data_IF_688963615919
#
_entry.id   IF_688963615919
#
_cell.length_a   1.000
_cell.length_b   1.000
_cell.length_c   1.000
_cell.angle_alpha   90.00
_cell.angle_beta   90.00
_cell.angle_gamma   90.00
#
_symmetry.space_group_name_H-M   'P 1'
#
loop_
_entity.id
_entity.type
_entity.pdbx_description
1 polymer ?
#
# COMPACT_ATOMS: atom_id res chain seq x y z
N UNK A 1 4.02 -20.68 14.57
CA UNK A 1 2.47 -20.52 14.04
C UNK A 1 2.70 -18.76 13.70
N UNK A 2 2.35 -18.31 12.40
CA UNK A 2 1.90 -17.02 12.16
C UNK A 2 0.70 -16.44 12.90
N UNK A 3 0.91 -15.36 13.20
CA UNK A 3 0.06 -14.14 13.68
C UNK A 3 -1.09 -14.06 12.27
N UNK A 4 -2.44 -14.29 12.86
CA UNK A 4 -3.56 -13.89 11.98
C UNK A 4 -3.63 -11.93 11.70
N UNK A 5 -4.31 -11.83 10.95
CA UNK A 5 -4.68 -10.43 11.08
C UNK A 5 -5.63 -9.61 9.94
N UNK A 6 -6.19 -9.22 10.12
CA UNK A 6 -7.77 -8.57 9.53
C UNK A 6 -7.29 -7.29 8.95
N UNK A 7 -7.98 -7.42 7.35
CA UNK A 7 -7.83 -6.40 6.35
C UNK A 7 -6.31 -5.83 6.67
N UNK A 8 -5.05 -6.02 6.44
CA UNK A 8 -4.07 -5.89 6.15
C UNK A 8 -3.99 -5.14 4.74
N UNK A 9 -3.49 -3.87 4.89
CA UNK A 9 -3.18 -2.51 4.23
C UNK A 9 -2.16 -1.99 3.84
N UNK A 10 -1.76 -1.60 2.89
CA UNK A 10 -0.42 -1.08 2.68
C UNK A 10 -0.35 0.58 1.75
N UNK A 11 0.45 1.60 2.75
CA UNK A 11 0.14 2.52 1.54
C UNK A 11 1.58 2.79 1.10
N UNK A 12 2.24 3.59 -0.26
CA UNK A 12 3.06 3.61 -0.34
C UNK A 12 3.06 5.39 -0.88
N UNK A 13 3.69 6.24 -0.10
CA UNK A 13 4.03 7.89 -0.58
C UNK A 13 4.99 7.85 -1.23
N UNK A 14 5.18 7.80 -2.41
CA UNK A 14 6.68 8.48 -3.13
C UNK A 14 6.39 10.35 -3.77
N UNK A 15 7.69 10.60 -3.36
CA UNK A 15 7.74 12.03 -3.91
C UNK A 15 8.76 12.30 -4.78
N UNK A 16 8.60 12.78 -5.90
CA UNK A 16 9.39 12.85 -6.89
C UNK A 16 9.68 13.89 -7.64
N UNK A 17 10.60 15.09 -7.62
CA UNK A 17 10.66 15.90 -8.59
C UNK A 17 10.57 16.50 -9.76
N UNK A 18 9.85 17.02 -10.31
CA UNK A 18 9.45 17.18 -12.01
C UNK A 18 11.02 18.02 -12.91
N UNK A 19 11.68 18.24 -11.81
CA UNK A 19 13.18 18.08 -12.90
C UNK A 19 13.80 17.17 -12.63
N UNK A 20 14.03 16.12 -12.26
CA UNK A 20 14.36 14.88 -12.19
C UNK A 20 14.27 14.05 -13.57
N UNK A 21 15.09 12.98 -13.73
CA UNK A 21 14.96 12.74 -14.90
C UNK A 21 14.87 10.74 -14.56
N UNK A 22 14.26 9.72 -14.97
CA UNK A 22 12.58 9.71 -15.79
C UNK A 22 11.69 10.85 -15.08
N UNK A 23 11.38 12.44 -15.65
CA UNK A 23 10.13 12.82 -15.01
C UNK A 23 8.73 12.08 -14.87
N UNK A 24 8.38 10.76 -16.17
CA UNK A 24 7.41 10.23 -15.45
C UNK A 24 7.61 8.91 -14.48
N UNK A 25 8.49 9.06 -13.98
CA UNK A 25 8.99 7.59 -13.14
C UNK A 25 8.09 7.16 -12.09
N UNK A 26 7.57 8.02 -11.37
CA UNK A 26 6.19 7.46 -10.80
C UNK A 26 5.22 6.84 -11.32
N UNK A 27 4.43 7.19 -12.60
CA UNK A 27 3.62 6.87 -12.75
C UNK A 27 4.11 5.03 -14.01
N UNK A 28 4.88 5.31 -14.62
CA UNK A 28 5.56 3.90 -15.12
C UNK A 28 6.21 2.93 -13.90
N UNK A 29 6.55 3.40 -13.10
CA UNK A 29 6.63 2.44 -11.75
C UNK A 29 5.34 1.96 -11.49
N UNK A 30 4.23 2.98 -11.19
CA UNK A 30 3.29 2.44 -10.63
C UNK A 30 1.90 1.40 -11.22
N UNK A 31 2.64 1.88 -13.54
CA UNK A 31 1.88 1.18 -14.31
C UNK A 31 2.84 -0.51 -14.28
N UNK A 32 3.64 -0.20 -14.14
CA UNK A 32 4.83 -1.47 -13.87
C UNK A 32 3.83 -2.39 -12.94
N UNK A 33 4.35 -1.99 -11.56
CA UNK A 33 3.71 -2.55 -10.02
C UNK A 33 2.21 -3.03 -10.38
N UNK A 34 1.34 -2.49 -10.77
CA UNK A 34 -0.29 -3.16 -11.32
C UNK A 34 -0.25 -4.01 -12.16
N UNK A 35 0.75 -4.03 -12.97
CA UNK A 35 0.32 -4.47 -13.99
C UNK A 35 0.67 -5.94 -14.11
N UNK A 36 2.30 -5.75 -13.44
CA UNK A 36 3.30 -7.08 -13.77
C UNK A 36 2.75 -7.66 -12.13
N UNK A 37 2.78 -7.03 -11.04
CA UNK A 37 2.02 -7.88 -10.09
C UNK A 37 0.91 -8.52 -9.53
N UNK A 38 0.10 -7.26 -9.95
CA UNK A 38 -1.68 -7.54 -10.01
C UNK A 38 -1.76 -7.86 -11.10
N UNK A 39 -1.58 -8.35 -12.56
CA UNK A 39 -2.14 -8.28 -13.88
C UNK A 39 -2.97 -7.51 -14.01
N UNK A 40 -3.31 -6.16 -13.60
CA UNK A 40 -4.71 -5.14 -13.68
C UNK A 40 -4.10 -4.74 -15.76
N UNK A 41 -4.84 -4.46 -16.27
CA UNK A 41 -4.93 -4.25 -17.57
C UNK A 41 -4.84 -3.07 -17.13
N UNK A 42 -5.79 -2.50 -16.46
CA UNK A 42 -5.90 -0.62 -16.85
C UNK A 42 -5.32 -0.05 -16.62
N UNK A 43 -4.22 0.88 -16.81
CA UNK A 43 -3.30 1.77 -16.77
C UNK A 43 -3.17 2.97 -15.88
N UNK A 44 -2.35 3.48 -15.51
CA UNK A 44 -2.68 5.22 -14.81
C UNK A 44 -2.17 5.91 -16.13
N UNK A 45 -3.13 6.70 -16.74
CA UNK A 45 -3.10 7.89 -17.22
C UNK A 45 -3.10 9.08 -16.73
N UNK A 46 -1.83 9.88 -17.00
CA UNK A 46 -1.32 11.26 -16.52
C UNK A 46 -1.93 12.34 -17.09
N UNK A 47 -2.89 13.30 -16.81
CA UNK A 47 -3.25 14.93 -17.84
C UNK A 47 -2.31 15.80 -16.92
N UNK A 48 -1.37 16.37 -17.23
CA UNK A 48 -0.52 17.83 -16.83
C UNK A 48 -2.17 18.75 -16.67
N UNK A 49 -2.31 19.48 -15.75
CA UNK A 49 -3.03 20.76 -15.81
C UNK A 49 -2.59 22.24 -15.52
N UNK A 50 -2.51 23.32 -15.40
CA UNK A 50 -2.06 24.25 -14.27
C UNK A 50 -2.60 24.66 -13.25
N UNK A 51 -1.35 24.57 -12.24
CA UNK A 51 -2.44 25.08 -10.84
C UNK A 51 -1.29 24.75 -9.47
N UNK A 52 -1.24 25.02 -8.28
CA UNK A 52 -0.67 24.17 -7.15
C UNK A 52 -0.31 23.51 -6.91
N UNK A 53 -1.64 22.70 -6.70
CA UNK A 53 -1.85 21.25 -6.25
C UNK A 53 -2.83 21.02 -7.35
N UNK A 54 -2.58 19.87 -8.06
CA UNK A 54 -3.22 19.56 -9.42
C UNK A 54 -3.29 17.48 -9.35
N UNK A 55 -4.21 17.12 -8.91
CA UNK A 55 -5.01 15.53 -9.28
C UNK A 55 -4.72 15.64 -10.88
N UNK A 56 -3.80 14.67 -11.33
CA UNK A 56 -3.31 14.38 -12.53
C UNK A 56 -4.17 12.76 -12.92
N UNK A 57 -5.23 12.52 -12.74
CA UNK A 57 -5.47 11.22 -13.43
C UNK A 57 -6.46 11.69 -14.65
N UNK A 58 -6.09 11.94 -15.80
CA UNK A 58 -6.72 11.86 -17.22
C UNK A 58 -8.13 11.88 -16.68
N UNK A 59 -8.88 10.62 -16.90
CA UNK A 59 -10.47 10.35 -16.32
C UNK A 59 -10.55 11.03 -14.99
N UNK A 60 -10.17 11.70 -14.52
CA UNK A 60 -10.78 11.81 -12.88
C UNK A 60 -12.00 12.33 -13.05
N UNK A 61 -12.98 12.60 -11.77
CA UNK A 61 -14.17 12.93 -11.76
C UNK A 61 -13.84 14.52 -10.73
N UNK A 62 -15.25 15.43 -10.45
CA UNK A 62 -15.22 15.91 -9.47
C UNK A 62 -15.29 15.42 -7.76
N UNK A 63 -15.57 13.79 -7.94
CA UNK A 63 -15.62 13.00 -6.64
C UNK A 63 -14.33 11.89 -6.75
N UNK A 64 -14.00 11.79 -7.59
CA UNK A 64 -12.99 10.39 -7.60
C UNK A 64 -11.61 10.80 -8.80
N UNK A 65 -10.87 11.10 -8.10
CA UNK A 65 -9.41 11.81 -8.64
C UNK A 65 -8.39 10.60 -8.81
N UNK A 66 -8.68 9.18 -8.03
CA UNK A 66 -8.07 7.83 -7.93
C UNK A 66 -8.16 6.94 -8.98
N UNK A 67 -7.18 6.03 -9.66
CA UNK A 67 -7.51 5.05 -10.41
C UNK A 67 -7.87 4.16 -9.78
N UNK A 68 -8.73 3.11 -9.25
CA UNK A 68 -9.34 2.18 -8.26
C UNK A 68 -9.28 0.57 -9.12
N UNK A 69 -8.46 -0.42 -8.84
CA UNK A 69 -8.28 -1.75 -9.65
C UNK A 69 -8.49 -2.79 -8.54
N UNK A 70 -8.69 -3.80 -8.67
CA UNK A 70 -9.03 -4.92 -7.94
C UNK A 70 -8.15 -6.07 -9.14
N UNK A 71 -8.15 -7.32 -8.23
CA UNK A 71 -6.78 -8.40 -8.71
C UNK A 71 -7.01 -9.40 -7.56
N UNK A 72 -6.35 -10.88 -7.45
CA UNK A 72 -6.94 -11.98 -7.14
C UNK A 72 -5.14 -12.59 -6.53
N UNK A 73 -4.41 -12.55 -5.37
CA UNK A 73 -3.20 -13.34 -5.19
C UNK A 73 -3.35 -14.62 -4.57
N UNK A 74 -2.77 -15.17 -4.73
CA UNK A 74 -2.37 -16.83 -4.72
C UNK A 74 -1.68 -16.64 -3.06
N UNK A 75 -2.19 -17.41 -2.58
CA UNK A 75 -1.97 -17.71 -0.83
C UNK A 75 -1.95 -19.14 -0.51
N UNK A 76 -1.00 -20.15 -0.45
CA UNK A 76 -1.58 -21.26 0.20
C UNK A 76 -2.66 -22.39 -0.86
N UNK A 77 -2.94 -21.92 -2.27
CA UNK A 77 -3.21 -22.30 -3.14
C UNK A 77 -4.89 -21.84 -2.62
N UNK A 78 -5.05 -20.63 -1.93
CA UNK A 78 -6.30 -20.09 -1.62
C UNK A 78 -5.95 -18.58 -2.60
N UNK A 79 -7.14 -18.88 -3.74
CA UNK A 79 -7.19 -16.85 -4.57
C UNK A 79 -7.92 -16.22 -3.09
N UNK A 80 -7.08 -15.09 -3.10
CA UNK A 80 -7.63 -13.73 -2.39
C UNK A 80 -7.69 -12.74 -2.90
N UNK A 81 -8.66 -12.33 -2.74
CA UNK A 81 -8.80 -10.43 -3.40
C UNK A 81 -7.73 -9.75 -2.89
N UNK A 82 -7.51 -8.38 -3.38
CA UNK A 82 -6.82 -7.71 -3.22
C UNK A 82 -7.29 -6.20 -4.29
N UNK A 83 -8.00 -4.94 -3.56
CA UNK A 83 -7.69 -4.09 -4.49
C UNK A 83 -6.92 -2.63 -3.77
N UNK A 84 -6.89 -2.43 -4.62
CA UNK A 84 -5.89 -0.90 -4.71
C UNK A 84 -6.26 0.44 -5.37
N UNK A 85 -5.66 1.64 -5.29
CA UNK A 85 -6.14 3.02 -5.64
C UNK A 85 -4.63 3.39 -5.36
N UNK A 86 -4.58 4.28 -6.73
CA UNK A 86 -3.50 4.63 -6.79
C UNK A 86 -4.03 6.46 -7.75
N UNK A 87 -3.33 7.24 -6.78
CA UNK A 87 -3.72 8.61 -6.61
C UNK A 87 -2.81 9.36 -7.23
N UNK A 88 -2.40 10.26 -8.29
CA UNK A 88 -1.49 10.69 -9.24
C UNK A 88 -1.79 12.18 -9.13
N UNK A 89 -0.59 12.95 -8.22
CA UNK A 89 -0.46 14.57 -7.78
C UNK A 89 0.18 15.31 -8.06
N UNK A 90 -0.03 16.69 -8.73
CA UNK A 90 1.40 17.45 -8.31
C UNK A 90 1.31 18.47 -7.22
N UNK A 91 1.89 18.57 -6.63
CA UNK A 91 2.29 20.10 -5.84
C UNK A 91 3.31 20.57 -6.20
N UNK A 92 3.23 21.73 -6.59
CA UNK A 92 4.13 22.75 -7.38
C UNK A 92 4.97 22.21 -8.55
N UNK A 93 6.40 22.09 -8.01
CA UNK A 93 7.30 21.70 -8.81
C UNK A 93 7.48 19.61 -8.53
N UNK A 94 7.03 19.34 -7.09
CA UNK A 94 6.57 17.75 -7.11
C UNK A 94 5.70 16.95 -7.50
N UNK A 95 6.37 16.07 -7.80
CA UNK A 95 4.87 15.05 -8.60
C UNK A 95 4.80 13.98 -6.92
N UNK A 96 3.53 13.30 -6.79
CA UNK A 96 3.63 12.81 -5.63
C UNK A 96 2.44 11.47 -6.34
N UNK A 97 2.40 9.92 -5.77
CA UNK A 97 1.93 9.21 -5.88
C UNK A 97 1.63 8.66 -4.45
N UNK A 98 0.52 8.41 -4.37
CA UNK A 98 0.19 7.59 -3.34
C UNK A 98 -0.98 6.56 -3.78
N UNK A 99 -0.35 5.12 -3.56
CA UNK A 99 -0.54 3.99 -4.40
C UNK A 99 -1.11 2.98 -3.20
N UNK A 100 -2.19 2.77 -2.54
CA UNK A 100 -2.82 2.23 -1.24
C UNK A 100 -2.74 0.44 -2.17
N UNK A 101 -2.91 -0.60 -1.43
CA UNK A 101 -2.82 -1.90 -1.67
C UNK A 101 -3.50 -2.52 -0.34
N UNK A 102 -4.47 -3.51 -0.52
CA UNK A 102 -5.22 -3.85 0.72
C UNK A 102 -5.85 -4.95 0.18
N UNK A 103 -5.78 -6.13 1.45
CA UNK A 103 -6.93 -7.58 1.90
C UNK A 103 -8.28 -6.21 1.72
N UNK A 104 -9.35 -6.58 1.17
CA UNK A 104 -10.85 -5.97 1.63
C UNK A 104 -11.46 -6.34 2.87
N UNK A 105 -11.72 -5.00 3.55
CA UNK A 105 -12.51 -5.52 5.08
C UNK A 105 -13.69 -6.47 4.64
N UNK A 106 -14.35 -6.36 3.61
CA UNK A 106 -15.75 -6.72 2.99
C UNK A 106 -15.34 -7.54 2.13
N UNK A 107 -16.16 -8.49 1.86
CA UNK A 107 -16.24 -9.80 0.80
C UNK A 107 -17.20 -8.66 -0.33
N UNK A 108 -17.29 -9.30 -1.86
CA UNK A 108 -17.72 -8.52 -2.67
C UNK A 108 -19.35 -8.06 -2.56
N UNK A 109 -19.79 -8.94 -1.60
CA UNK A 109 -21.20 -8.31 -1.55
C UNK A 109 -21.74 -7.03 -0.50
N UNK A 110 -20.63 -6.39 0.55
CA UNK A 110 -20.13 -5.26 0.88
C UNK A 110 -20.96 -5.44 2.20
N UNK A 111 -21.19 -6.63 2.76
CA UNK A 111 -21.97 -6.61 3.66
C UNK A 111 -20.88 -8.45 5.16
N UNK A 112 -20.45 -8.70 4.77
CA UNK A 112 -19.77 -9.81 5.06
C UNK A 112 -18.38 -9.33 5.69
N UNK A 113 -17.47 -9.72 6.31
CA UNK A 113 -16.13 -9.72 6.79
C UNK A 113 -15.36 -10.04 5.76
N UNK A 114 -14.06 -9.89 5.19
CA UNK A 114 -13.45 -11.05 4.85
C UNK A 114 -12.94 -11.55 5.92
N UNK A 115 -12.31 -12.64 6.01
CA UNK A 115 -11.37 -13.75 6.82
C UNK A 115 -10.12 -13.30 7.27
N UNK A 116 -9.87 -12.96 8.45
CA UNK A 116 -7.78 -13.30 9.04
C UNK A 116 -7.43 -13.74 7.94
N UNK A 117 -5.96 -13.40 7.24
CA UNK A 117 -5.55 -14.04 6.84
C UNK A 117 -3.95 -13.79 7.58
N UNK A 118 -3.64 -15.08 7.34
CA UNK A 118 -1.67 -14.86 8.27
C UNK A 118 -1.12 -13.79 7.72
N UNK A 119 0.36 -13.43 8.63
CA UNK A 119 1.05 -12.24 8.66
C UNK A 119 1.92 -12.37 7.29
N UNK A 120 1.77 -13.49 6.94
CA UNK A 120 2.84 -13.71 5.92
C UNK A 120 2.14 -13.24 4.48
N UNK A 121 0.50 -13.08 4.11
CA UNK A 121 0.41 -12.19 3.74
C UNK A 121 0.38 -11.13 2.82
N UNK A 122 1.04 -10.45 4.19
CA UNK A 122 2.03 -9.26 3.50
C UNK A 122 2.54 -8.70 2.29
N UNK A 123 3.76 -10.39 2.28
CA UNK A 123 4.59 -10.79 1.18
C UNK A 123 3.94 -10.41 -0.15
N UNK A 124 2.67 -11.02 0.28
CA UNK A 124 1.53 -10.84 -1.10
C UNK A 124 1.67 -9.33 -1.81
N UNK A 125 1.39 -8.28 -0.83
CA UNK A 125 1.30 -7.18 -1.20
C UNK A 125 2.31 -6.19 -1.51
N UNK A 126 3.93 -6.90 -1.71
CA UNK A 126 4.74 -6.41 -1.77
C UNK A 126 5.68 -7.08 -2.39
N UNK A 127 5.40 -8.38 -3.55
CA UNK A 127 5.94 -9.37 -3.89
C UNK A 127 7.28 -8.74 -4.68
N UNK A 128 8.51 -9.22 -4.50
CA UNK A 128 9.73 -9.35 -4.68
C UNK A 128 10.35 -8.49 -4.21
N UNK A 129 9.83 -7.67 -3.33
CA UNK A 129 10.04 -5.64 -3.00
C UNK A 129 9.58 -4.65 -3.74
N UNK A 130 8.88 -4.67 -4.77
CA UNK A 130 8.54 -3.68 -5.40
C UNK A 130 8.15 -2.48 -5.15
N UNK A 131 8.07 -2.35 -3.76
CA UNK A 131 7.51 -1.16 -3.14
C UNK A 131 8.62 -0.47 -2.62
N UNK A 132 9.98 -1.33 -2.36
CA UNK A 132 11.01 -1.03 -1.92
C UNK A 132 11.80 0.48 -2.28
N UNK A 133 12.52 1.26 -1.66
CA UNK A 133 13.00 2.55 -2.11
C UNK A 133 14.19 2.08 -3.66
N UNK A 134 14.14 1.24 -3.47
CA UNK A 134 15.47 0.95 -4.52
C UNK A 134 14.51 0.62 -6.39
N UNK A 135 13.15 0.35 -5.76
CA UNK A 135 12.82 -0.42 -6.33
C UNK A 135 11.56 0.78 -7.33
N UNK A 136 11.59 2.08 -6.62
CA UNK A 136 10.57 2.69 -7.26
C UNK A 136 11.66 3.97 -7.36
N UNK A 137 12.94 3.85 -6.40
CA UNK A 137 13.95 4.93 -6.99
C UNK A 137 13.63 6.94 -7.39
N UNK A 138 12.51 7.24 -6.22
CA UNK A 138 11.72 8.52 -5.98
C UNK A 138 12.79 9.68 -5.94
N UNK A 139 12.89 10.69 -6.15
CA UNK A 139 14.36 11.77 -5.72
C UNK A 139 14.28 12.27 -4.44
N UNK A 140 12.63 12.71 -4.07
CA UNK A 140 12.36 13.14 -2.36
C UNK A 140 12.10 12.19 -1.62
N UNK A 141 12.77 10.93 -1.95
CA UNK A 141 12.12 9.90 -1.32
C UNK A 141 10.76 8.88 -1.34
N UNK A 142 10.33 8.30 0.20
CA UNK A 142 9.21 8.28 -0.16
C UNK A 142 8.95 7.57 1.21
N UNK A 143 6.76 6.77 1.70
CA UNK A 143 7.06 6.85 2.73
C UNK A 143 6.26 5.55 2.62
N UNK A 144 6.21 4.39 3.76
CA UNK A 144 5.60 3.19 3.22
C UNK A 144 4.69 3.27 4.43
N UNK A 145 3.36 2.84 4.71
CA UNK A 145 2.59 2.73 5.76
C UNK A 145 1.85 1.50 5.95
N UNK A 146 2.15 0.37 7.01
CA UNK A 146 1.08 -0.66 7.28
C UNK A 146 0.25 -0.41 8.31
N UNK A 147 -0.92 -0.97 7.99
CA UNK A 147 -1.83 -0.94 8.99
C UNK A 147 -3.04 -2.12 8.73
N UNK A 148 -2.85 -3.03 10.25
CA UNK A 148 -3.85 -4.40 10.21
C UNK A 148 -4.29 -4.40 11.06
N UNK A 149 -5.57 -4.89 11.74
CA UNK A 149 -5.79 -5.47 12.61
C UNK A 149 -5.88 -6.59 13.73
N UNK A 150 -5.50 -6.40 14.28
CA UNK A 150 -5.34 -7.71 15.34
C UNK A 150 -6.49 -8.54 15.41
N UNK A 151 -7.81 -8.23 15.46
CA UNK A 151 -8.58 -8.73 15.78
C UNK A 151 -9.76 -8.50 14.47
N UNK A 152 -10.79 -9.21 14.78
CA UNK A 152 -11.86 -9.31 13.48
C UNK A 152 -13.21 -8.38 13.96
N UNK A 153 -13.43 -7.92 14.91
CA UNK A 153 -14.37 -7.25 15.93
C UNK A 153 -14.20 -7.01 17.39
N UNK A 154 -13.55 -6.25 18.08
CA UNK A 154 -13.70 -5.19 18.88
C UNK A 154 -13.92 -3.71 18.56
N UNK A 155 -14.73 -3.18 19.39
CA UNK A 155 -14.28 -1.71 19.33
C UNK A 155 -13.72 -1.00 19.63
N UNK A 156 -12.76 -0.55 19.22
CA UNK A 156 -11.06 -0.14 19.71
C UNK A 156 -11.73 1.06 21.36
N UNK A 157 -11.34 -0.14 22.79
CA UNK A 157 -11.27 0.32 23.50
C UNK A 157 -9.98 0.60 23.97
N UNK A 158 -9.69 1.86 24.38
CA UNK A 158 -7.95 2.93 24.67
C UNK A 158 -7.47 2.16 25.51
N UNK A 159 -8.29 1.66 26.45
CA UNK A 159 -7.82 0.90 27.68
C UNK A 159 -7.07 -0.19 27.38
N UNK A 160 -7.24 -1.47 26.48
CA UNK A 160 -6.65 -2.32 26.04
C UNK A 160 -5.19 -2.27 25.61
N UNK A 161 -5.23 -1.37 24.67
CA UNK A 161 -4.26 -1.25 24.40
C UNK A 161 -2.91 -1.32 25.47
N UNK A 162 -2.98 -0.69 26.17
CA UNK A 162 -2.16 -0.58 27.24
C UNK A 162 -1.41 -2.04 28.09
N UNK A 163 -2.70 -3.04 27.68
CA UNK A 163 -2.19 -4.37 28.25
C UNK A 163 -1.50 -5.57 27.81
N UNK A 164 -0.88 -5.29 26.66
CA UNK A 164 -0.12 -6.00 25.71
C UNK A 164 1.26 -5.46 24.59
N UNK A 165 1.91 -4.42 25.53
CA UNK A 165 2.27 -3.69 24.22
C UNK A 165 3.69 -4.57 23.87
N UNK A 166 4.01 -5.42 24.59
CA UNK A 166 4.66 -6.48 23.65
C UNK A 166 4.26 -7.45 22.47
N UNK A 167 3.15 -7.91 22.97
CA UNK A 167 2.43 -8.73 21.84
C UNK A 167 1.86 -7.60 20.73
N UNK A 168 2.14 -6.41 20.93
CA UNK A 168 1.40 -5.72 19.64
C UNK A 168 3.07 -5.16 19.09
N UNK A 169 3.56 -5.11 19.76
CA UNK A 169 4.96 -5.15 19.24
C UNK A 169 5.82 -6.11 18.09
N UNK A 170 5.23 -7.46 19.31
CA UNK A 170 5.97 -8.23 18.43
C UNK A 170 5.11 -9.27 17.17
N UNK A 171 3.57 -8.54 16.66
CA UNK A 171 2.73 -8.51 15.50
C UNK A 171 3.43 -7.79 14.75
N UNK A 172 3.45 -6.53 14.85
CA UNK A 172 4.71 -5.25 14.20
C UNK A 172 5.42 -5.68 13.59
N UNK A 173 6.77 -6.28 14.36
CA UNK A 173 7.74 -6.93 14.05
C UNK A 173 7.67 -8.23 12.59
N UNK A 174 6.58 -9.10 13.19
CA UNK A 174 6.03 -10.05 12.37
C UNK A 174 5.40 -9.66 11.16
N UNK A 175 4.90 -8.32 10.90
CA UNK A 175 4.47 -7.95 9.58
C UNK A 175 5.27 -7.28 8.90
N UNK A 176 6.16 -6.50 9.77
CA UNK A 176 7.30 -5.81 9.15
C UNK A 176 8.65 -7.03 8.26
N UNK A 177 8.67 -8.22 8.71
CA UNK A 177 9.25 -8.95 8.47
C UNK A 177 8.88 -9.76 7.29
N UNK A 178 7.40 -9.95 7.33
CA UNK A 178 7.01 -10.72 6.24
C UNK A 178 7.06 -9.69 4.86
N UNK A 179 6.32 -8.63 5.07
CA UNK A 179 6.50 -7.19 3.76
C UNK A 179 7.46 -6.96 3.30
N UNK A 180 8.53 -6.66 4.08
CA UNK A 180 10.26 -6.30 3.60
C UNK A 180 10.50 -7.92 3.34
N UNK A 181 11.35 -7.92 1.98
CA UNK A 181 12.49 -9.37 1.39
C UNK A 181 13.27 -9.23 2.52
N UNK A 182 13.87 -10.39 2.46
CA UNK A 182 14.72 -11.29 3.09
C UNK A 182 16.16 -10.31 3.94
N UNK A 183 16.38 -9.74 1.84
CA UNK A 183 17.41 -9.24 1.95
C UNK A 183 18.21 -7.63 2.32
N UNK A 184 16.71 -7.40 2.68
CA UNK A 184 16.91 -5.64 3.57
C UNK A 184 16.29 -5.75 4.78
N UNK A 185 17.49 -5.08 5.33
CA UNK A 185 17.48 -5.10 6.85
C UNK A 185 15.79 -4.31 7.27
N UNK A 186 15.35 -5.23 8.20
CA UNK A 186 14.26 -4.76 8.89
C UNK A 186 14.23 -3.50 9.77
N UNK A 187 13.60 -2.34 9.71
CA UNK A 187 14.18 -0.99 10.31
C UNK A 187 13.96 -1.53 12.20
N UNK A 188 14.62 -0.90 12.79
CA UNK A 188 14.77 -1.03 13.92
C UNK A 188 13.28 -0.09 14.24
N UNK A 189 12.52 -0.54 15.82
CA UNK A 189 11.54 0.35 16.05
C UNK A 189 12.37 1.44 16.55
N UNK A 190 11.61 2.49 16.28
CA UNK A 190 12.22 4.30 16.19
C UNK A 190 11.09 4.52 17.48
N UNK A 191 10.93 5.26 18.71
CA UNK A 191 9.90 5.88 19.03
C UNK A 191 10.23 7.51 19.11
N UNK A 192 9.99 8.60 17.84
CA UNK A 192 10.27 9.59 17.99
C UNK A 192 8.86 10.53 18.93
N UNK A 193 8.56 11.03 19.92
CA UNK A 193 7.73 11.64 20.41
C UNK A 193 8.03 12.45 21.24
#
# INVERSE_FOLDING_TARGET
MTSKVYAPNVHLFAFHLKTSQPTTLLWDKCNEIISQEFRVTKQLEIEEQSGYRVDLLKDKTTDDVALHFGSNVMLDNTSLAVTGVATPLRIQDTYALALNLRRPELEQNQTQPTQPVPSSFLEKLNPAGCLMPEEIGSSLGQTLLLTVWDREQKPWVPSNLLQHPQEIRKLADECLRAFIPAQIPCPHFNQEG
#
